data_IF_294865996218
#
_entry.id   IF_294865996218
#
_cell.length_a   1.000
_cell.length_b   1.000
_cell.length_c   1.000
_cell.angle_alpha   90.00
_cell.angle_beta   90.00
_cell.angle_gamma   90.00
#
_symmetry.space_group_name_H-M   'P 1'
#
loop_
_entity.id
_entity.type
_entity.pdbx_description
1 polymer ?
#
# COMPACT_ATOMS: atom_id res chain seq x y z
N UNK A 1 9.07 1.98 21.30
CA UNK A 1 8.93 3.05 20.44
C UNK A 1 7.72 3.95 20.62
N UNK A 2 7.52 4.96 20.40
CA UNK A 2 6.51 5.69 20.56
C UNK A 2 6.11 5.96 18.69
N UNK A 3 5.08 6.15 18.57
CA UNK A 3 4.36 5.41 17.83
C UNK A 3 3.78 6.95 17.68
N UNK A 4 4.21 8.14 16.26
CA UNK A 4 4.03 9.25 15.74
C UNK A 4 4.04 9.31 14.54
N UNK A 5 2.77 10.39 13.82
CA UNK A 5 2.58 11.01 12.66
C UNK A 5 3.92 11.67 12.10
N UNK A 6 4.28 11.69 11.02
CA UNK A 6 5.35 12.28 10.69
C UNK A 6 4.61 14.08 10.23
N UNK A 7 3.03 14.19 9.85
CA UNK A 7 3.02 15.48 9.96
C UNK A 7 1.26 15.58 10.80
N UNK A 8 0.58 16.21 10.38
CA UNK A 8 -1.29 15.94 10.49
C UNK A 8 -1.24 14.66 10.41
N UNK A 9 -2.05 14.11 11.86
CA UNK A 9 -2.17 12.98 12.05
C UNK A 9 -3.82 12.39 11.32
N UNK A 10 -3.92 11.54 10.84
CA UNK A 10 -5.47 11.01 10.25
C UNK A 10 -6.62 11.49 11.74
N UNK A 11 -7.74 12.71 11.71
CA UNK A 11 -8.68 12.58 12.23
C UNK A 11 -9.14 11.73 13.00
N UNK A 12 -9.64 11.89 14.41
CA UNK A 12 -10.09 10.85 15.16
C UNK A 12 -8.93 9.46 15.42
N UNK A 13 -7.74 9.46 14.95
CA UNK A 13 -6.70 7.81 14.64
C UNK A 13 -5.58 8.88 16.13
N UNK A 14 -5.83 7.63 17.03
CA UNK A 14 -4.41 7.79 17.82
C UNK A 14 -3.37 6.85 17.67
N UNK A 15 -2.57 7.52 17.44
CA UNK A 15 -1.01 6.61 17.29
C UNK A 15 -1.04 6.07 18.01
N UNK A 16 -1.06 6.06 19.60
CA UNK A 16 -1.01 5.04 20.44
C UNK A 16 -1.84 3.74 20.57
N UNK A 17 -3.14 3.62 19.65
CA UNK A 17 -3.85 2.36 19.26
C UNK A 17 -3.51 1.86 18.45
N UNK A 18 -3.01 2.29 17.49
CA UNK A 18 -2.62 1.27 15.87
C UNK A 18 -1.46 0.59 16.63
N UNK A 19 -2.14 -0.98 16.22
CA UNK A 19 -1.18 -1.99 16.81
C UNK A 19 -0.91 -3.20 15.44
N UNK A 20 -0.11 -4.04 15.08
CA UNK A 20 0.29 -4.81 13.93
C UNK A 20 1.66 -4.48 13.55
N UNK A 21 2.01 -4.61 12.47
CA UNK A 21 3.12 -4.39 11.60
C UNK A 21 2.38 -4.02 10.46
N UNK A 22 3.24 -2.55 9.73
CA UNK A 22 2.70 -1.93 8.23
C UNK A 22 4.28 -2.80 7.50
N UNK A 23 4.25 -3.50 6.63
CA UNK A 23 5.20 -4.23 5.51
C UNK A 23 4.57 -3.67 4.34
N UNK A 24 5.90 -2.79 3.96
CA UNK A 24 6.03 -2.35 2.59
C UNK A 24 6.48 -2.74 1.65
N UNK A 25 6.67 -3.59 0.75
CA UNK A 25 6.66 -4.05 -0.93
C UNK A 25 7.72 -2.72 -2.04
N UNK A 26 8.25 -2.71 -1.89
CA UNK A 26 8.55 -1.08 -3.03
C UNK A 26 9.61 -2.24 -4.54
N UNK A 27 10.16 -1.34 -5.29
CA UNK A 27 10.95 -1.92 -6.14
C UNK A 27 10.86 -1.39 -7.32
N UNK A 28 11.30 -1.20 -8.41
CA UNK A 28 11.25 -0.87 -10.14
C UNK A 28 10.71 -1.59 -10.69
N UNK A 29 9.83 -1.16 -11.75
CA UNK A 29 8.73 -1.72 -12.44
C UNK A 29 9.62 -3.51 -13.02
N UNK A 30 8.64 -4.43 -12.94
CA UNK A 30 9.13 -5.77 -13.38
C UNK A 30 10.21 -6.20 -11.80
N UNK A 31 10.15 -5.62 -10.82
CA UNK A 31 11.21 -6.23 -9.62
C UNK A 31 10.18 -7.49 -8.99
N UNK A 32 8.50 -7.64 -9.07
CA UNK A 32 7.93 -8.77 -8.55
C UNK A 32 7.31 -8.52 -7.71
N UNK A 33 7.25 -6.59 -7.05
CA UNK A 33 6.72 -6.95 -6.21
C UNK A 33 4.88 -7.44 -5.73
N UNK A 34 4.11 -7.48 -6.83
CA UNK A 34 2.64 -8.36 -7.02
C UNK A 34 3.10 -9.74 -6.48
N UNK A 35 4.18 -10.77 -7.18
CA UNK A 35 4.19 -11.79 -6.51
C UNK A 35 4.94 -11.88 -5.16
N UNK A 36 5.86 -10.94 -4.95
CA UNK A 36 5.93 -10.86 -3.06
C UNK A 36 4.79 -10.76 -2.51
N UNK A 37 3.83 -9.47 -2.88
CA UNK A 37 2.46 -9.32 -2.18
C UNK A 37 1.88 -10.43 -1.98
N UNK A 38 1.93 -11.52 -3.41
CA UNK A 38 0.94 -12.69 -3.76
C UNK A 38 1.30 -13.82 -2.42
N UNK A 39 2.84 -14.17 -2.46
CA UNK A 39 3.57 -15.03 -1.73
C UNK A 39 3.11 -14.73 -0.41
N UNK A 40 3.06 -13.40 0.00
CA UNK A 40 2.59 -13.07 1.58
C UNK A 40 1.55 -13.17 1.99
N UNK A 41 0.92 -12.92 1.21
CA UNK A 41 -0.73 -13.10 1.38
C UNK A 41 -1.13 -14.52 1.54
N UNK A 42 -0.25 -15.51 1.08
CA UNK A 42 -0.66 -16.86 0.53
C UNK A 42 0.09 -17.94 1.77
N UNK A 43 1.05 -17.23 2.14
CA UNK A 43 2.07 -17.72 3.29
C UNK A 43 1.11 -17.40 4.86
N UNK A 44 0.53 -16.05 4.90
CA UNK A 44 -0.27 -15.84 6.16
C UNK A 44 -1.42 -16.89 6.32
N UNK A 45 -1.91 -17.17 5.08
CA UNK A 45 -3.61 -18.03 4.80
C UNK A 45 -3.10 -19.43 5.37
N UNK A 46 -1.75 -19.45 4.87
CA UNK A 46 -1.48 -21.52 5.45
C UNK A 46 -1.15 -21.36 6.83
N UNK A 47 -0.13 -20.10 7.21
CA UNK A 47 -0.55 -19.67 8.80
C UNK A 47 -1.99 -19.83 9.55
N UNK A 48 -3.33 -19.95 8.96
CA UNK A 48 -4.35 -20.06 9.41
C UNK A 48 -4.89 -18.28 9.48
N UNK A 49 -4.11 -17.72 8.83
CA UNK A 49 -4.38 -15.58 9.43
C UNK A 49 -5.47 -15.52 7.96
N UNK A 50 -6.66 -15.09 8.47
CA UNK A 50 -7.82 -14.14 7.37
C UNK A 50 -6.71 -13.50 6.94
N UNK A 51 -6.99 -13.49 5.33
CA UNK A 51 -6.53 -12.07 4.64
C UNK A 51 -7.64 -11.96 3.57
N UNK A 52 -7.40 -10.02 3.41
CA UNK A 52 -8.06 -9.50 2.69
C UNK A 52 -7.23 -8.72 1.52
N UNK A 53 -7.28 -8.69 -0.02
CA UNK A 53 -6.68 -8.16 -0.72
C UNK A 53 -7.53 -6.60 -1.32
N UNK A 54 -7.14 -5.74 -1.36
CA UNK A 54 -7.81 -4.79 -2.13
C UNK A 54 -6.81 -3.76 -2.89
N UNK A 55 -7.84 -3.51 -4.11
CA UNK A 55 -6.58 -3.20 -5.49
C UNK A 55 -7.06 -1.47 -5.41
N UNK A 56 -6.61 -0.62 -5.18
CA UNK A 56 -6.60 0.74 -5.50
C UNK A 56 -7.03 1.12 -6.71
N UNK A 57 -6.52 0.59 -7.94
CA UNK A 57 -6.63 0.97 -9.21
C UNK A 57 -7.94 0.03 -9.66
N UNK A 58 -8.70 -0.85 -9.00
CA UNK A 58 -9.58 -1.14 -9.42
C UNK A 58 -10.87 -0.85 -8.29
N UNK A 59 -10.60 0.68 -7.66
CA UNK A 59 -11.67 0.68 -6.90
C UNK A 59 -12.85 1.61 -7.94
N UNK A 60 -14.29 1.83 -7.82
CA UNK A 60 -15.28 2.21 -8.72
C UNK A 60 -14.87 3.71 -8.09
N UNK A 61 -14.58 4.29 -7.17
CA UNK A 61 -14.21 5.49 -6.24
C UNK A 61 -13.67 5.73 -6.57
N UNK A 62 -12.07 5.34 -6.99
CA UNK A 62 -10.73 6.11 -6.75
C UNK A 62 -9.46 5.54 -7.84
N UNK A 63 -10.33 4.49 -8.66
CA UNK A 63 -9.76 3.94 -9.87
C UNK A 63 -9.29 5.01 -11.13
N UNK A 64 -10.74 5.73 -11.43
CA UNK A 64 -10.59 6.60 -12.30
C UNK A 64 -9.76 7.74 -12.11
N UNK A 65 -9.63 7.82 -10.65
CA UNK A 65 -8.56 9.59 -10.55
C UNK A 65 -7.41 9.18 -10.09
N UNK A 66 -6.79 7.66 -9.84
CA UNK A 66 -5.75 7.33 -9.86
C UNK A 66 -5.27 6.81 -11.19
N UNK A 67 -5.88 6.71 -12.40
CA UNK A 67 -5.91 6.76 -13.68
C UNK A 67 -5.06 8.10 -14.44
N UNK A 68 -5.88 9.33 -13.93
CA UNK A 68 -5.66 10.04 -14.30
C UNK A 68 -4.53 10.50 -13.89
N UNK A 69 -4.21 10.43 -12.20
CA UNK A 69 -3.20 11.05 -12.09
C UNK A 69 -1.90 10.48 -12.56
N UNK A 70 -2.21 9.09 -12.95
CA UNK A 70 -0.72 8.13 -13.50
C UNK A 70 -0.52 8.65 -15.01
N UNK A 71 -1.58 9.67 -15.66
CA UNK A 71 -1.38 9.82 -17.06
C UNK A 71 -0.38 11.42 -16.95
N UNK A 72 -0.30 12.13 -16.06
CA UNK A 72 -0.17 13.44 -15.58
C UNK A 72 1.49 13.17 -15.40
N UNK A 73 1.76 12.24 -14.12
CA UNK A 73 3.00 12.01 -13.82
C UNK A 73 4.49 11.14 -14.92
N UNK A 74 4.14 10.97 -16.38
CA UNK A 74 4.55 10.40 -17.02
C UNK A 74 6.18 11.06 -17.57
N UNK A 75 6.46 12.06 -16.93
CA UNK A 75 8.19 12.25 -16.77
C UNK A 75 8.42 12.50 -15.83
N UNK A 76 9.26 11.39 -15.86
CA UNK A 76 10.76 11.73 -14.65
C UNK A 76 11.63 12.72 -15.81
N UNK A 77 12.58 13.70 -15.24
CA UNK A 77 13.59 14.56 -15.93
C UNK A 77 14.78 13.36 -15.93
N UNK A 78 14.97 13.60 -17.50
CA UNK A 78 16.03 12.86 -17.94
C UNK A 78 16.76 14.02 -17.71
N UNK A 79 17.68 13.93 -16.22
CA UNK A 79 19.21 14.09 -16.00
C UNK A 79 20.16 13.88 -16.96
#
# INVERSE_FOLDING_TARGET
MRKRFYGKGIPRVSAANLKGTLIVIEGSDGSGRSTQSMLLRDWLGAEGYPTTEVGLKRSELVGPELEEAMKGNTLHPLT
#
